data_IF_619751036228
#
_entry.id   IF_619751036228
#
_cell.length_a   1.000
_cell.length_b   1.000
_cell.length_c   1.000
_cell.angle_alpha   90.00
_cell.angle_beta   90.00
_cell.angle_gamma   90.00
#
_symmetry.space_group_name_H-M   'P 1'
#
loop_
_entity.id
_entity.type
_entity.pdbx_description
1 polymer ?
#
# COMPACT_ATOMS: atom_id res chain seq x y z
N UNK A 1 -26.85 6.66 10.40
CA UNK A 1 -27.03 4.86 10.66
C UNK A 1 -25.93 4.19 10.08
N UNK A 2 -25.45 3.38 10.80
CA UNK A 2 -24.56 2.46 9.74
C UNK A 2 -24.89 1.09 9.83
N UNK A 3 -24.65 0.36 8.94
CA UNK A 3 -24.86 -0.90 8.52
C UNK A 3 -23.96 -2.06 8.11
N UNK A 4 -24.22 -3.16 8.09
CA UNK A 4 -22.73 -4.12 7.66
C UNK A 4 -23.44 -5.37 6.90
N UNK A 5 -23.01 -5.04 5.09
CA UNK A 5 -23.39 -6.06 4.59
C UNK A 5 -22.54 -7.02 4.02
N UNK A 6 -22.79 -8.14 4.20
CA UNK A 6 -22.00 -9.71 4.29
C UNK A 6 -22.81 -9.92 2.29
N UNK A 7 -21.90 -9.88 1.82
CA UNK A 7 -22.08 -10.05 0.09
C UNK A 7 -20.89 -10.92 -0.74
N UNK A 8 -21.16 -12.13 -1.25
CA UNK A 8 -20.17 -12.05 -2.36
C UNK A 8 -19.78 -11.61 -3.61
N UNK A 9 -18.53 -12.19 -3.49
CA UNK A 9 -17.91 -11.33 -4.59
C UNK A 9 -18.13 -11.42 -5.77
N UNK A 10 -18.76 -12.36 -6.50
CA UNK A 10 -19.25 -12.17 -7.94
C UNK A 10 -20.71 -10.76 -8.01
N UNK A 11 -21.40 -10.76 -6.61
CA UNK A 11 -22.04 -9.50 -6.96
C UNK A 11 -21.85 -8.42 -6.15
N UNK A 12 -20.57 -7.67 -5.29
CA UNK A 12 -19.68 -7.05 -4.30
C UNK A 12 -19.54 -5.67 -5.48
N UNK A 13 -19.06 -6.30 -6.41
CA UNK A 13 -18.87 -5.28 -7.79
C UNK A 13 -19.62 -4.40 -8.89
N UNK A 14 -20.82 -5.23 -8.54
CA UNK A 14 -22.04 -4.46 -9.48
C UNK A 14 -22.58 -3.68 -8.23
N UNK A 15 -22.48 -3.90 -6.70
CA UNK A 15 -23.38 -3.21 -5.89
C UNK A 15 -21.86 -1.71 -5.92
N UNK A 16 -20.90 -1.96 -5.35
CA UNK A 16 -19.83 -1.00 -5.43
C UNK A 16 -20.46 0.46 -6.78
N UNK A 17 -20.54 -0.44 -7.93
CA UNK A 17 -20.23 0.76 -9.04
C UNK A 17 -21.63 1.57 -8.94
N UNK A 18 -22.53 1.29 -7.91
CA UNK A 18 -24.00 1.70 -7.77
C UNK A 18 -23.83 2.95 -6.15
N UNK A 19 -23.18 2.41 -5.59
CA UNK A 19 -22.35 3.13 -4.43
C UNK A 19 -21.78 4.17 -4.74
N UNK A 20 -20.95 4.55 -5.86
CA UNK A 20 -19.89 5.29 -6.29
C UNK A 20 -21.15 6.35 -7.01
N UNK A 21 -21.95 5.94 -7.71
CA UNK A 21 -22.59 7.03 -8.36
C UNK A 21 -23.32 7.94 -6.85
N UNK A 22 -23.90 7.27 -5.82
CA UNK A 22 -24.85 7.88 -4.91
C UNK A 22 -23.64 8.54 -4.04
N UNK A 23 -23.40 10.08 -4.51
CA UNK A 23 -23.01 10.90 -3.79
C UNK A 23 -23.30 11.25 -1.74
N UNK A 24 -24.15 10.46 -1.74
CA UNK A 24 -24.36 10.37 0.18
C UNK A 24 -24.63 9.46 0.70
N UNK A 25 -23.57 8.73 0.18
CA UNK A 25 -23.25 7.47 0.71
C UNK A 25 -21.65 7.45 0.73
N UNK A 26 -21.34 7.12 2.32
CA UNK A 26 -19.77 6.99 2.25
C UNK A 26 -19.50 5.07 2.76
N UNK A 27 -18.76 4.41 1.63
CA UNK A 27 -18.13 3.21 1.74
C UNK A 27 -17.02 2.59 2.43
N UNK A 28 -16.51 1.93 2.68
CA UNK A 28 -15.41 1.33 2.99
C UNK A 28 -15.80 -0.07 2.32
N UNK A 29 -14.53 -0.93 1.24
CA UNK A 29 -14.77 -2.33 1.03
C UNK A 29 -13.94 -3.11 2.32
N UNK A 30 -14.30 -3.56 3.03
CA UNK A 30 -14.03 -4.59 4.07
C UNK A 30 -13.16 -6.08 3.44
N UNK A 31 -12.09 -5.65 2.91
CA UNK A 31 -11.53 -7.11 2.26
C UNK A 31 -10.51 -7.49 2.97
N UNK A 32 -9.98 -8.64 3.60
CA UNK A 32 -9.28 -9.27 4.35
C UNK A 32 -7.57 -8.85 3.54
N UNK A 33 -7.96 -8.55 2.36
CA UNK A 33 -6.54 -8.10 1.70
C UNK A 33 -7.05 -6.49 1.93
N UNK A 34 -6.35 -5.91 3.17
CA UNK A 34 -5.91 -4.65 3.62
C UNK A 34 -4.43 -4.28 3.93
N UNK A 35 -3.96 -4.47 2.26
CA UNK A 35 -2.99 -4.48 2.02
C UNK A 35 -3.28 -2.57 2.47
N UNK A 36 -2.42 -2.51 4.15
CA UNK A 36 -2.14 -1.32 4.72
C UNK A 36 -1.72 -0.74 3.78
N UNK A 37 -2.16 0.92 3.46
CA UNK A 37 -1.35 1.18 2.18
C UNK A 37 -0.18 2.22 3.39
N UNK A 38 0.82 2.04 3.25
CA UNK A 38 2.19 2.69 3.51
C UNK A 38 1.76 3.83 4.82
N UNK A 39 1.87 4.29 5.74
CA UNK A 39 1.67 5.62 6.45
C UNK A 39 2.72 6.12 6.00
N UNK A 40 2.05 7.59 5.93
CA UNK A 40 3.32 8.58 5.54
C UNK A 40 4.60 8.30 6.52
N UNK A 41 4.37 8.17 7.01
CA UNK A 41 5.80 7.75 8.12
C UNK A 41 6.42 6.80 7.90
N UNK A 42 6.16 5.65 7.32
CA UNK A 42 6.43 4.58 6.92
C UNK A 42 7.28 4.71 6.03
N UNK A 43 6.91 5.14 4.92
CA UNK A 43 7.07 6.27 3.56
C UNK A 43 8.44 7.07 3.76
N UNK A 44 8.47 7.99 4.51
CA UNK A 44 9.40 9.05 5.17
C UNK A 44 10.65 7.76 6.03
N UNK A 45 10.14 7.18 6.54
CA UNK A 45 11.53 5.74 7.12
C UNK A 45 12.32 5.44 6.53
N UNK A 46 11.77 4.41 5.35
CA UNK A 46 11.89 4.09 4.32
C UNK A 46 12.89 4.97 3.44
N UNK A 47 12.09 5.80 2.63
CA UNK A 47 13.40 7.43 2.34
C UNK A 47 14.41 7.42 3.37
N UNK A 48 14.16 7.61 3.75
CA UNK A 48 16.08 8.03 5.34
C UNK A 48 16.80 7.25 5.42
N UNK A 49 16.24 5.43 5.42
CA UNK A 49 17.12 4.91 5.39
C UNK A 49 17.74 4.14 3.89
N UNK A 50 17.19 4.62 2.74
CA UNK A 50 18.16 4.78 1.37
C UNK A 50 18.79 6.04 1.45
N UNK A 51 18.84 7.01 2.15
CA UNK A 51 19.79 8.04 2.50
C UNK A 51 21.05 7.89 3.31
N UNK A 52 20.66 6.66 4.36
CA UNK A 52 21.79 6.27 5.25
C UNK A 52 22.50 5.38 4.41
N UNK A 53 22.27 4.06 3.74
CA UNK A 53 22.51 3.12 3.00
C UNK A 53 23.76 4.11 2.12
N UNK A 54 22.83 4.82 1.23
CA UNK A 54 24.20 5.72 0.22
C UNK A 54 25.13 6.62 1.05
N UNK A 55 24.82 7.22 2.01
CA UNK A 55 25.98 7.91 2.92
C UNK A 55 26.91 6.98 3.20
N UNK A 56 27.11 5.30 3.51
CA UNK A 56 27.33 4.29 4.47
C UNK A 56 28.36 3.24 3.11
N UNK A 57 27.25 3.32 1.89
CA UNK A 57 28.48 3.06 0.69
C UNK A 57 29.34 4.08 -0.04
N UNK A 58 29.03 5.32 0.19
CA UNK A 58 30.27 6.26 -0.20
C UNK A 58 31.31 6.65 0.89
N UNK A 59 30.93 6.25 2.30
CA UNK A 59 32.23 5.72 3.49
C UNK A 59 33.18 4.83 2.92
N UNK A 60 32.69 3.48 2.21
CA UNK A 60 33.16 2.55 1.88
C UNK A 60 32.95 1.30 2.80
N UNK A 61 32.22 1.54 3.88
CA UNK A 61 31.71 0.67 4.83
C UNK A 61 30.85 -0.27 4.68
N UNK A 62 29.52 0.03 3.40
CA UNK A 62 28.62 -1.16 2.61
C UNK A 62 28.78 -1.00 1.02
N UNK A 63 28.37 -2.65 0.68
CA UNK A 63 28.41 -2.92 -0.74
C UNK A 63 26.81 -2.53 -1.12
N UNK A 64 26.06 -1.74 -2.05
CA UNK A 64 25.26 -1.69 -2.39
C UNK A 64 24.70 -2.89 -3.72
N UNK A 65 23.74 -3.24 -3.39
CA UNK A 65 23.11 -4.16 -4.46
C UNK A 65 22.72 -3.27 -5.81
N UNK A 66 23.32 -4.04 -6.94
CA UNK A 66 23.14 -3.48 -7.78
C UNK A 66 20.88 -3.60 -8.28
N UNK A 67 20.93 -2.08 -8.97
CA UNK A 67 19.50 -1.55 -9.02
C UNK A 67 18.31 -3.28 -10.05
N UNK A 68 19.61 -4.87 -10.61
CA UNK A 68 19.15 -5.45 -10.93
C UNK A 68 18.88 -6.53 -9.77
N UNK A 69 20.07 -6.35 -9.08
CA UNK A 69 19.71 -7.41 -8.29
C UNK A 69 18.40 -7.12 -7.10
N UNK A 70 18.30 -6.39 -7.28
CA UNK A 70 17.15 -5.85 -5.74
C UNK A 70 15.58 -5.78 -6.41
N UNK A 71 15.10 -5.48 -8.16
CA UNK A 71 14.46 -6.46 -8.57
C UNK A 71 14.42 -7.67 -8.76
N UNK A 72 15.21 -8.78 -8.73
CA UNK A 72 15.30 -9.77 -8.55
C UNK A 72 14.39 -10.71 -7.15
N UNK A 73 14.52 -9.53 -5.96
CA UNK A 73 14.37 -10.04 -4.50
C UNK A 73 13.18 -9.85 -4.08
N UNK A 74 12.21 -8.92 -5.42
CA UNK A 74 10.68 -8.27 -4.65
C UNK A 74 10.00 -9.51 -5.24
#
# INVERSE_FOLDING_TARGET
MKILLDIKDNKAQALLEILKDLSSVKFKVLTEQEEKEPTKKEILDGIKQGFKEVELHRQGKLKLKSAKELLDEL
#
